data_IF_104615475191
#
_entry.id   IF_104615475191
#
_cell.length_a   1.000
_cell.length_b   1.000
_cell.length_c   1.000
_cell.angle_alpha   90.00
_cell.angle_beta   90.00
_cell.angle_gamma   90.00
#
_symmetry.space_group_name_H-M   'P 1'
#
loop_
_entity.id
_entity.type
_entity.pdbx_description
1 polymer ?
#
# COMPACT_ATOMS: atom_id res chain seq x y z
N UNK A 1 7.47 13.58 -2.83
CA UNK A 1 6.97 13.51 -1.54
C UNK A 1 6.98 12.48 -0.47
N UNK A 2 7.34 12.37 0.30
CA UNK A 2 8.21 11.27 1.00
C UNK A 2 7.27 10.72 2.11
N UNK A 3 6.39 11.62 2.47
CA UNK A 3 5.28 11.19 3.52
C UNK A 3 3.71 12.25 3.52
N UNK A 4 3.08 11.22 3.99
CA UNK A 4 1.50 11.98 3.75
C UNK A 4 0.48 11.94 5.01
N UNK A 5 -0.09 12.64 5.92
CA UNK A 5 -1.22 12.34 6.51
C UNK A 5 -2.67 12.59 6.03
N UNK A 6 -3.09 10.84 5.68
CA UNK A 6 -4.37 11.12 4.77
C UNK A 6 -5.44 11.77 6.15
N UNK A 7 -6.82 11.59 5.09
CA UNK A 7 -8.15 12.30 5.89
C UNK A 7 -8.56 11.73 7.30
N UNK A 8 -8.02 10.04 7.44
CA UNK A 8 -8.27 9.23 8.81
C UNK A 8 -7.11 9.43 9.34
N UNK A 9 -5.96 10.59 9.37
CA UNK A 9 -4.97 10.62 10.31
C UNK A 9 -4.08 9.25 10.31
N UNK A 10 -4.16 8.52 8.93
CA UNK A 10 -2.82 7.25 9.10
C UNK A 10 -1.68 8.13 8.19
N UNK A 11 -0.54 7.97 8.77
CA UNK A 11 0.51 8.49 8.16
C UNK A 11 1.06 7.12 7.11
N UNK A 12 0.98 7.81 5.85
CA UNK A 12 1.89 7.16 5.07
C UNK A 12 3.17 7.36 4.84
N UNK A 13 4.24 6.69 4.67
CA UNK A 13 5.79 7.00 3.96
C UNK A 13 6.21 5.95 2.54
N UNK A 14 6.90 6.64 1.98
CA UNK A 14 8.20 5.95 1.23
C UNK A 14 9.01 5.01 2.01
N UNK A 15 8.99 3.66 1.77
CA UNK A 15 9.58 2.86 2.29
C UNK A 15 8.57 1.98 2.94
N UNK A 16 7.49 1.98 3.76
CA UNK A 16 6.91 1.20 4.25
C UNK A 16 6.56 -0.11 3.51
N UNK A 17 6.17 -0.94 4.47
CA UNK A 17 5.31 -2.25 3.86
C UNK A 17 3.66 -2.21 4.09
N UNK A 18 2.88 -2.58 3.10
CA UNK A 18 1.63 -3.05 3.14
C UNK A 18 1.34 -3.95 2.45
N UNK A 19 -0.34 -4.74 3.26
CA UNK A 19 -1.08 -5.94 2.74
C UNK A 19 -2.19 -5.65 2.98
N UNK A 20 -3.23 -6.61 2.02
CA UNK A 20 -4.56 -6.45 1.85
C UNK A 20 -4.72 -7.27 3.33
N UNK A 21 -5.79 -6.45 3.60
CA UNK A 21 -6.58 -6.93 4.66
C UNK A 21 -7.68 -8.24 4.43
N UNK A 22 -7.05 -9.67 4.27
CA UNK A 22 -7.68 -10.56 4.02
C UNK A 22 -8.89 -11.38 5.07
N UNK A 23 -9.67 -11.25 4.62
CA UNK A 23 -11.45 -12.06 5.36
C UNK A 23 -11.22 -13.33 4.91
N UNK A 24 -10.28 -14.05 4.19
CA UNK A 24 -10.32 -15.50 3.99
C UNK A 24 -9.50 -16.82 4.01
N UNK A 25 -7.87 -15.97 4.93
CA UNK A 25 -6.85 -16.88 5.18
C UNK A 25 -6.08 -17.27 3.87
N UNK A 26 -6.35 -17.05 2.47
CA UNK A 26 -5.17 -17.70 1.26
C UNK A 26 -4.34 -16.58 1.16
N UNK A 27 -3.15 -16.16 1.44
CA UNK A 27 -1.80 -15.43 0.75
C UNK A 27 -1.86 -13.72 0.89
N UNK A 28 -1.08 -12.83 1.75
CA UNK A 28 -1.16 -11.78 1.80
C UNK A 28 -0.39 -11.36 0.54
N UNK A 29 -1.01 -9.98 -0.44
CA UNK A 29 -0.54 -9.63 -1.35
C UNK A 29 0.73 -8.46 -0.69
N UNK A 30 1.90 -8.12 -0.34
CA UNK A 30 2.37 -7.35 0.10
C UNK A 30 3.15 -6.15 -1.00
N UNK A 31 3.25 -4.96 -0.34
CA UNK A 31 3.22 -4.19 -1.26
C UNK A 31 4.49 -2.57 -1.00
N UNK A 32 5.54 -2.60 -1.11
CA UNK A 32 6.41 -1.52 -1.48
C UNK A 32 5.68 -0.13 -1.51
N UNK A 33 5.77 0.88 -0.70
CA UNK A 33 5.51 2.33 -1.00
C UNK A 33 6.59 2.84 -1.69
N UNK A 34 6.66 2.93 -2.71
CA UNK A 34 8.07 3.74 -3.59
C UNK A 34 7.85 5.01 -3.83
N UNK A 35 6.68 5.90 -3.98
CA UNK A 35 6.57 7.29 -4.70
C UNK A 35 4.91 7.54 -3.56
N UNK A 36 4.60 8.94 -3.58
CA UNK A 36 3.45 9.63 -3.53
C UNK A 36 3.49 10.74 -4.37
N UNK A 37 1.98 10.53 -5.01
CA UNK A 37 2.21 11.06 -6.34
C UNK A 37 0.39 12.50 -6.30
N UNK A 38 0.20 13.09 -6.77
CA UNK A 38 -0.82 13.48 -7.03
C UNK A 38 -1.46 12.80 -8.23
N UNK A 39 -3.19 12.28 -8.26
CA UNK A 39 -4.10 11.73 -8.75
C UNK A 39 -5.49 12.61 -9.33
N UNK A 40 -5.73 13.18 -8.92
CA UNK A 40 -6.48 14.03 -9.23
C UNK A 40 -7.09 15.53 -8.36
N UNK A 41 -6.92 16.51 -8.90
CA UNK A 41 -7.50 17.30 -7.44
C UNK A 41 -6.41 17.28 -6.47
N UNK A 42 -7.25 17.76 -5.29
CA UNK A 42 -6.08 17.66 -3.62
C UNK A 42 -5.82 15.63 -3.60
N UNK A 43 -6.46 14.62 -4.38
CA UNK A 43 -5.86 13.79 -3.99
C UNK A 43 -4.72 13.24 -4.23
N UNK A 44 -4.39 11.64 -3.48
CA UNK A 44 -2.95 11.39 -3.68
C UNK A 44 -3.20 10.23 -3.55
N UNK A 45 -2.36 9.38 -4.41
CA UNK A 45 -2.07 7.79 -4.25
C UNK A 45 -0.44 7.49 -3.72
N UNK A 46 -0.24 6.33 -3.11
CA UNK A 46 1.00 5.55 -3.27
C UNK A 46 1.15 4.99 -4.36
N UNK A 47 2.22 4.99 -5.37
CA UNK A 47 2.84 4.16 -5.99
C UNK A 47 3.09 3.39 -5.35
N UNK A 48 3.38 1.71 -5.09
CA UNK A 48 3.63 0.81 -4.56
C UNK A 48 4.10 -0.95 -5.56
N UNK A 49 5.22 -0.40 -5.35
CA UNK A 49 5.84 -1.78 -6.13
C UNK A 49 5.18 -2.86 -5.31
N UNK A 50 4.69 -4.14 -5.86
CA UNK A 50 4.31 -5.57 -5.52
C UNK A 50 5.63 -6.71 -5.54
N UNK A 51 5.74 -6.92 -3.69
CA UNK A 51 6.81 -7.41 -3.18
C UNK A 51 6.06 -9.20 -3.05
N UNK A 52 4.77 -9.38 -2.74
CA UNK A 52 4.22 -10.77 -3.41
C UNK A 52 2.64 -10.77 -3.93
N UNK A 53 2.53 -11.81 -4.36
CA UNK A 53 1.12 -12.21 -5.46
C UNK A 53 0.45 -12.33 -4.29
N UNK A 54 -1.27 -13.09 -4.67
CA UNK A 54 -1.85 -13.52 -3.80
C UNK A 54 -1.82 -14.97 -3.20
N UNK A 55 -0.60 -15.77 -3.62
CA UNK A 55 -0.52 -16.93 -3.34
C UNK A 55 0.30 -16.47 -2.04
N UNK A 56 1.13 -15.72 -2.17
CA UNK A 56 2.20 -15.21 -0.69
C UNK A 56 3.50 -15.23 -1.35
N UNK A 57 3.84 -15.68 -3.09
CA UNK A 57 5.58 -15.68 -3.41
C UNK A 57 5.46 -14.70 -4.07
N UNK A 58 7.04 -13.70 -4.38
CA UNK A 58 7.18 -13.24 -5.66
C UNK A 58 6.79 -13.04 -6.95
N UNK A 59 6.20 -11.54 -7.40
CA UNK A 59 5.80 -11.53 -8.12
C UNK A 59 5.89 -12.35 -9.68
N UNK A 60 5.60 -12.63 -11.01
CA UNK A 60 6.62 -13.08 -11.80
C UNK A 60 7.26 -12.03 -13.08
N UNK A 61 6.74 -10.95 -12.71
CA UNK A 61 7.43 -9.91 -13.41
C UNK A 61 7.39 -8.12 -12.17
N UNK A 62 7.98 -7.71 -12.25
CA UNK A 62 8.32 -6.86 -11.44
C UNK A 62 6.98 -5.63 -11.94
N UNK A 63 6.38 -5.18 -10.91
CA UNK A 63 5.47 -4.40 -11.51
C UNK A 63 5.06 -3.36 -10.69
N UNK A 64 4.38 -2.17 -10.34
CA UNK A 64 3.31 -1.21 -9.68
C UNK A 64 2.51 -0.53 -9.61
N UNK A 65 1.75 -0.92 -8.67
CA UNK A 65 0.23 -0.42 -8.33
C UNK A 65 0.50 0.65 -7.66
N UNK A 66 -0.79 1.51 -7.86
CA UNK A 66 -1.30 2.61 -7.81
C UNK A 66 -2.73 2.41 -6.14
N UNK A 67 -2.33 2.98 -5.10
CA UNK A 67 -3.53 3.02 -4.05
C UNK A 67 -3.80 4.33 -4.06
N UNK A 68 -4.80 4.46 -3.64
CA UNK A 68 -5.20 5.50 -2.85
C UNK A 68 -4.57 5.73 -1.41
N UNK A 69 -4.33 7.20 -0.84
CA UNK A 69 -3.85 6.84 0.72
C UNK A 69 -4.91 6.46 1.69
N UNK A 70 -5.90 7.53 1.47
CA UNK A 70 -7.09 7.24 2.27
C UNK A 70 -7.56 5.87 2.27
N UNK A 71 -7.30 4.63 1.62
CA UNK A 71 -7.60 3.19 1.43
C UNK A 71 -6.35 2.60 2.38
N UNK A 72 -5.17 2.88 2.52
CA UNK A 72 -3.95 2.25 3.52
C UNK A 72 -4.04 2.55 5.11
N UNK A 73 -5.31 1.62 5.12
CA UNK A 73 -5.78 1.72 6.74
C UNK A 73 -6.66 -0.29 7.23
N UNK A 74 -6.69 -0.63 8.25
CA UNK A 74 -7.36 -1.81 8.09
C UNK A 74 -8.99 -1.82 8.02
N UNK A 75 -9.10 -1.64 6.92
CA UNK A 75 -10.44 -1.56 7.04
C UNK A 75 -11.36 -3.11 5.85
N UNK A 76 -12.28 -3.72 5.77
CA UNK A 76 -13.03 -4.80 5.28
C UNK A 76 -12.18 -5.03 3.72
N UNK A 77 -11.86 -3.95 3.19
CA UNK A 77 -11.46 -3.86 1.53
C UNK A 77 -9.72 -3.27 1.91
N UNK A 78 -9.34 -2.62 2.98
CA UNK A 78 -8.42 -1.76 2.98
C UNK A 78 -6.97 -2.22 2.70
N UNK A 79 -6.11 -1.90 3.49
CA UNK A 79 -4.64 -2.32 4.22
C UNK A 79 -4.16 -2.03 5.19
N UNK A 80 -3.21 -3.00 5.38
CA UNK A 80 -2.81 -3.14 6.83
C UNK A 80 -1.54 -2.83 6.59
N UNK A 81 -0.35 -2.23 7.83
CA UNK A 81 0.67 -1.83 7.94
C UNK A 81 1.50 -3.19 8.39
N UNK A 82 2.23 -3.44 7.40
CA UNK A 82 3.51 -4.27 7.84
C UNK A 82 4.87 -4.56 8.21
N UNK A 83 5.36 -3.19 7.73
CA UNK A 83 6.10 -2.94 8.08
C UNK A 83 6.64 -1.43 7.74
N UNK A 84 7.35 -0.11 9.02
CA UNK A 84 7.35 1.11 8.60
C UNK A 84 8.72 1.56 7.63
N UNK A 85 8.70 2.44 7.54
CA UNK A 85 9.95 2.94 6.70
C UNK A 85 11.03 2.95 7.70
N UNK A 86 12.42 2.69 7.03
CA UNK A 86 13.63 3.08 8.05
C UNK A 86 14.19 4.36 7.49
#
# INVERSE_FOLDING_TARGET
>A
MTEITTRHGTVIRVGQVWADVDPGGQGFRTFKVVAIEPRRGTDRQAVCEVLTDWDGEPPQRARAVRIKVDRMRPTSNGYRLVEEAL
#
